data_IF_937888839104
#
_entry.id   IF_937888839104
#
_cell.length_a   1.000
_cell.length_b   1.000
_cell.length_c   1.000
_cell.angle_alpha   90.00
_cell.angle_beta   90.00
_cell.angle_gamma   90.00
#
_symmetry.space_group_name_H-M   'P 1'
#
loop_
_entity.id
_entity.type
_entity.pdbx_description
1 polymer ?
#
# COMPACT_ATOMS: atom_id res chain seq x y z
N UNK A 1 -7.58 -18.14 -11.65
CA UNK A 1 -8.32 -16.75 -10.65
C UNK A 1 -9.08 -17.37 -9.36
N UNK A 2 -8.26 -16.96 -8.62
CA UNK A 2 -8.64 -17.20 -6.90
C UNK A 2 -9.60 -15.81 -6.48
N UNK A 3 -9.90 -16.30 -5.44
CA UNK A 3 -10.57 -15.27 -4.44
C UNK A 3 -9.80 -13.95 -4.04
N UNK A 4 -10.49 -12.80 -3.92
CA UNK A 4 -9.40 -11.38 -4.16
C UNK A 4 -8.82 -11.53 -2.59
N UNK A 5 -7.73 -10.20 -3.27
CA UNK A 5 -6.80 -10.32 -1.99
C UNK A 5 -7.63 -9.85 -0.71
N UNK A 6 -8.17 -9.13 -0.26
CA UNK A 6 -9.32 -9.15 0.77
C UNK A 6 -9.83 -9.78 1.10
N UNK A 7 -10.42 -11.07 0.61
CA UNK A 7 -11.01 -12.34 1.02
C UNK A 7 -10.13 -13.24 1.47
N UNK A 8 -8.80 -13.13 0.93
CA UNK A 8 -7.61 -14.37 1.22
C UNK A 8 -7.15 -13.58 2.64
N UNK A 9 -7.31 -12.36 2.93
CA UNK A 9 -6.72 -11.82 4.33
C UNK A 9 -7.69 -12.16 5.64
N UNK A 10 -8.65 -12.20 4.77
CA UNK A 10 -9.18 -12.15 6.12
C UNK A 10 -9.56 -13.09 6.75
N UNK A 11 -9.04 -14.40 6.35
CA UNK A 11 -9.20 -16.03 6.25
C UNK A 11 -7.54 -16.14 7.52
N UNK A 12 -6.53 -15.83 7.14
CA UNK A 12 -5.85 -16.34 7.39
C UNK A 12 -4.93 -16.27 8.83
N UNK A 13 -3.57 -16.50 9.36
CA UNK A 13 -3.53 -15.80 10.35
C UNK A 13 -2.16 -14.63 9.99
N UNK A 14 -2.04 -13.79 11.22
CA UNK A 14 -1.15 -13.06 11.28
C UNK A 14 -0.10 -13.07 10.51
N UNK A 15 0.91 -14.10 10.58
CA UNK A 15 2.17 -14.72 10.14
C UNK A 15 1.76 -14.60 8.83
N UNK A 16 0.77 -15.31 8.21
CA UNK A 16 0.63 -15.77 6.93
C UNK A 16 -0.03 -14.58 6.10
N UNK A 17 -1.09 -13.73 6.78
CA UNK A 17 -1.19 -12.19 6.49
C UNK A 17 0.21 -11.41 5.36
N UNK A 18 0.74 -11.65 6.58
CA UNK A 18 1.73 -10.58 6.19
C UNK A 18 3.14 -10.91 5.16
N UNK A 19 3.07 -12.30 5.35
CA UNK A 19 3.86 -13.24 3.81
C UNK A 19 3.21 -12.88 2.90
N UNK A 20 1.56 -12.89 2.65
CA UNK A 20 1.03 -12.61 1.59
C UNK A 20 0.72 -10.90 1.02
N UNK A 21 0.77 -10.07 2.10
CA UNK A 21 0.84 -9.00 1.78
C UNK A 21 1.95 -8.83 1.04
N UNK A 22 3.22 -8.63 1.54
CA UNK A 22 4.57 -8.64 1.04
C UNK A 22 4.84 -9.32 -0.53
N UNK A 23 3.97 -10.80 -0.51
CA UNK A 23 4.09 -10.88 -1.84
C UNK A 23 3.20 -10.56 -2.94
N UNK A 24 2.26 -9.81 -2.57
CA UNK A 24 1.35 -8.75 -2.93
C UNK A 24 1.94 -7.59 -3.75
N UNK A 25 2.86 -7.04 -2.98
CA UNK A 25 3.41 -5.72 -3.00
C UNK A 25 4.63 -6.05 -3.73
N UNK A 26 5.53 -7.00 -3.93
CA UNK A 26 6.62 -7.66 -4.87
C UNK A 26 5.95 -7.92 -6.73
N UNK A 27 4.45 -8.37 -6.54
CA UNK A 27 3.70 -8.74 -7.59
C UNK A 27 3.53 -7.23 -8.42
N UNK A 28 2.76 -6.34 -7.47
CA UNK A 28 2.86 -4.78 -8.23
C UNK A 28 4.07 -4.49 -8.29
N UNK A 29 5.33 -4.56 -7.81
CA UNK A 29 6.71 -3.87 -8.73
C UNK A 29 7.18 -4.21 -10.00
N UNK A 30 6.81 -5.99 -9.94
CA UNK A 30 7.09 -6.68 -11.10
C UNK A 30 5.92 -6.76 -12.05
N UNK A 31 4.93 -6.27 -12.09
CA UNK A 31 3.67 -5.86 -13.12
C UNK A 31 4.29 -4.10 -13.07
N UNK A 32 4.82 -3.38 -12.52
CA UNK A 32 5.16 -2.00 -12.71
C UNK A 32 6.42 -1.72 -13.33
N UNK A 33 7.63 -3.10 -13.29
CA UNK A 33 8.63 -2.91 -13.78
C UNK A 33 8.83 -3.28 -15.12
N UNK A 34 7.37 -4.07 -15.96
CA UNK A 34 7.09 -4.08 -17.28
C UNK A 34 6.71 -3.41 -18.05
N UNK A 35 6.55 -1.93 -17.53
CA UNK A 35 6.11 -0.54 -17.68
C UNK A 35 4.21 -0.15 -17.67
N UNK A 36 3.57 -1.66 -16.95
CA UNK A 36 2.39 -1.66 -16.60
C UNK A 36 1.64 -0.90 -15.56
N UNK A 37 0.65 -0.43 -15.66
CA UNK A 37 0.14 0.07 -14.29
C UNK A 37 -1.81 -0.16 -14.56
N UNK A 38 -2.45 -0.03 -13.14
CA UNK A 38 -3.58 -0.29 -13.12
C UNK A 38 -4.34 0.79 -13.07
N UNK A 39 -4.05 1.85 -12.32
CA UNK A 39 -5.10 2.81 -12.22
C UNK A 39 -6.37 2.52 -10.85
N UNK A 40 -6.78 1.36 -10.79
CA UNK A 40 -7.15 1.00 -9.56
C UNK A 40 -6.83 -0.30 -8.56
N UNK A 41 -5.17 -0.39 -8.62
CA UNK A 41 -4.88 -1.17 -7.70
C UNK A 41 -5.32 -1.65 -6.26
N UNK A 42 -6.69 -1.42 -5.72
CA UNK A 42 -6.99 -1.80 -4.74
C UNK A 42 -6.86 -3.27 -4.57
N UNK A 43 -6.54 -4.28 -3.26
CA UNK A 43 -6.78 -5.51 -3.09
C UNK A 43 -7.99 -5.93 -3.57
N UNK A 44 -9.30 -5.36 -3.31
CA UNK A 44 -10.53 -5.85 -4.40
C UNK A 44 -10.31 -6.37 -5.29
N UNK A 45 -9.39 -5.20 -6.33
CA UNK A 45 -9.28 -5.71 -8.05
C UNK A 45 -8.20 -6.80 -8.27
N UNK A 46 -7.24 -7.15 -6.94
CA UNK A 46 -6.50 -8.29 -6.83
C UNK A 46 -6.63 -9.89 -6.78
N UNK A 47 -6.63 -10.84 -7.23
CA UNK A 47 -7.10 -12.01 -6.81
C UNK A 47 -5.87 -12.70 -6.66
N UNK A 48 -5.83 -14.01 -5.68
CA UNK A 48 -4.74 -14.83 -5.54
C UNK A 48 -4.91 -16.14 -5.58
N UNK A 49 -5.07 -17.37 -5.75
CA UNK A 49 -4.78 -18.16 -6.43
C UNK A 49 -4.14 -19.44 -5.67
N UNK A 50 -3.05 -19.28 -4.51
CA UNK A 50 -2.51 -20.03 -3.98
C UNK A 50 -1.18 -19.95 -4.79
N UNK A 51 -1.21 -19.36 -6.12
CA UNK A 51 0.52 -19.21 -6.41
C UNK A 51 0.58 -18.21 -7.09
N UNK A 52 -0.64 -17.72 -8.33
CA UNK A 52 -0.10 -16.32 -9.11
C UNK A 52 -1.41 -15.60 -8.73
N UNK A 53 -0.89 -14.08 -8.77
CA UNK A 53 -1.64 -12.84 -8.67
C UNK A 53 -2.50 -12.49 -10.05
N UNK A 54 -3.56 -12.21 -10.05
CA UNK A 54 -4.10 -11.57 -11.41
C UNK A 54 -5.19 -10.42 -11.11
N UNK A 55 -4.95 -9.37 -11.82
CA UNK A 55 -5.91 -8.22 -11.71
C UNK A 55 -6.85 -8.02 -12.58
N UNK A 56 -8.07 -7.58 -12.29
CA UNK A 56 -9.71 -7.38 -12.40
C UNK A 56 -9.53 -5.60 -12.47
N UNK A 57 -10.56 -5.03 -13.51
CA UNK A 57 -10.98 -3.92 -13.16
C UNK A 57 -10.14 -2.62 -13.50
N UNK A 58 -8.88 -2.45 -14.56
CA UNK A 58 -8.50 -2.01 -14.97
C UNK A 58 -9.14 -0.48 -15.57
N UNK A 59 -8.49 0.48 -15.09
CA UNK A 59 -9.17 1.87 -15.59
C UNK A 59 -8.35 2.28 -16.79
N UNK A 60 -9.20 3.10 -17.45
CA UNK A 60 -8.52 3.99 -18.89
C UNK A 60 -7.79 5.29 -18.07
N UNK A 61 -7.21 5.43 -19.22
CA UNK A 61 -6.75 6.42 -19.01
C UNK A 61 -7.95 7.86 -18.86
N UNK A 62 -7.93 8.32 -17.72
CA UNK A 62 -9.04 9.69 -17.51
C UNK A 62 -8.57 10.86 -17.54
N UNK A 63 -7.60 11.34 -17.80
CA UNK A 63 -6.50 12.33 -18.13
C UNK A 63 -5.59 12.37 -19.31
N UNK A 64 -5.12 13.23 -19.57
CA UNK A 64 -3.51 13.11 -20.36
C UNK A 64 -2.55 12.77 -19.31
N UNK A 65 -1.65 12.68 -20.37
CA UNK A 65 -0.46 11.49 -19.91
C UNK A 65 0.47 12.13 -18.26
N UNK A 66 -0.52 11.38 -17.17
CA UNK A 66 1.04 11.19 -16.17
C UNK A 66 1.70 10.57 -16.68
N UNK A 67 3.08 10.91 -15.86
CA UNK A 67 4.37 9.80 -16.23
C UNK A 67 4.24 8.56 -15.54
N UNK A 68 4.51 7.43 -16.26
CA UNK A 68 3.90 6.05 -15.72
C UNK A 68 4.33 5.86 -14.11
N UNK A 69 6.00 6.35 -14.60
CA UNK A 69 6.32 6.67 -13.10
C UNK A 69 5.25 7.12 -11.68
N UNK A 70 4.57 8.07 -12.24
CA UNK A 70 3.48 8.87 -10.88
C UNK A 70 2.19 8.00 -10.80
N UNK A 71 1.56 7.43 -11.73
CA UNK A 71 0.50 6.57 -11.63
C UNK A 71 0.69 5.14 -11.11
N UNK A 72 2.17 4.76 -11.69
CA UNK A 72 2.35 3.49 -10.62
C UNK A 72 2.58 3.84 -8.94
N UNK A 73 2.91 5.00 -9.00
CA UNK A 73 3.12 5.67 -7.58
C UNK A 73 1.89 5.61 -7.03
N UNK A 74 0.94 6.31 -7.87
CA UNK A 74 -0.34 6.16 -7.02
C UNK A 74 -0.78 4.68 -6.71
N UNK A 75 -0.80 3.91 -7.24
CA UNK A 75 -1.26 2.10 -7.43
C UNK A 75 -0.75 1.38 -5.95
N UNK A 76 0.19 1.96 -6.10
CA UNK A 76 1.18 1.73 -4.60
C UNK A 76 0.40 1.89 -3.57
N UNK A 77 -0.10 3.65 -3.53
CA UNK A 77 -0.50 4.18 -2.82
C UNK A 77 -2.03 3.43 -2.03
N UNK A 78 -2.71 3.28 -3.37
CA UNK A 78 -4.03 2.23 -3.68
C UNK A 78 -3.92 0.72 -3.14
N UNK A 79 -3.04 0.76 -3.72
CA UNK A 79 -2.76 -0.48 -2.48
C UNK A 79 -2.86 -0.28 -1.31
N UNK A 80 -1.81 0.06 -0.76
CA UNK A 80 -1.35 0.36 0.60
C UNK A 80 -2.78 0.99 1.57
N UNK A 81 -3.84 1.69 0.74
CA UNK A 81 -4.38 2.47 1.77
C UNK A 81 -5.98 1.41 2.08
N UNK A 82 -6.38 0.71 0.57
CA UNK A 82 -7.03 -0.48 0.70
C UNK A 82 -6.60 -1.15 1.60
N UNK A 83 -5.23 -1.29 2.22
CA UNK A 83 -5.26 -2.80 2.66
C UNK A 83 -4.96 -2.26 4.71
N UNK A 84 -5.40 -0.95 4.83
CA UNK A 84 -4.99 -0.25 6.20
C UNK A 84 -5.49 -0.62 7.29
N UNK A 85 -6.61 -0.89 6.67
CA UNK A 85 -7.38 -2.33 8.37
C UNK A 85 -6.46 -3.31 8.66
N UNK A 86 -5.25 -3.75 7.81
CA UNK A 86 -5.49 -5.16 7.87
C UNK A 86 -3.60 -4.80 8.41
N UNK A 87 -3.14 -4.06 7.66
CA UNK A 87 -2.12 -3.02 8.48
C UNK A 87 -1.84 -2.72 9.46
N UNK A 88 -2.80 -2.37 10.10
CA UNK A 88 -2.94 -1.61 11.56
C UNK A 88 -3.38 -2.47 12.38
N UNK A 89 -3.70 -3.53 12.15
CA UNK A 89 -3.82 -5.08 13.50
C UNK A 89 -2.08 -5.09 13.30
N UNK A 90 -1.11 -5.35 11.97
CA UNK A 90 0.06 -6.02 12.14
C UNK A 90 0.80 -4.58 12.45
N UNK A 91 0.75 -3.65 12.79
CA UNK A 91 1.67 -2.51 13.27
C UNK A 91 2.44 -1.74 12.13
N UNK A 92 3.52 -0.91 12.16
CA UNK A 92 4.20 0.14 10.72
C UNK A 92 5.33 -0.88 10.51
N UNK A 93 5.69 -1.99 11.47
CA UNK A 93 6.49 -2.54 10.94
C UNK A 93 6.24 -3.65 9.51
N UNK A 94 5.32 -3.78 9.65
CA UNK A 94 3.98 -4.70 8.36
C UNK A 94 3.87 -3.48 7.38
N UNK A 95 3.72 -2.12 7.65
CA UNK A 95 3.72 -1.40 6.59
C UNK A 95 5.46 -1.23 5.76
N UNK A 96 6.23 -1.33 6.91
CA UNK A 96 7.67 -0.83 6.17
C UNK A 96 7.48 -2.10 4.88
N UNK A 97 7.68 -3.49 6.08
CA UNK A 97 7.52 -4.89 5.21
C UNK A 97 7.21 -4.79 3.80
N UNK A 98 5.91 -4.25 3.50
CA UNK A 98 5.12 -4.25 2.61
C UNK A 98 5.98 -3.38 1.50
N UNK A 99 5.84 -1.71 1.70
CA UNK A 99 7.03 -1.09 1.36
C UNK A 99 8.47 -1.54 0.22
N UNK A 100 8.83 -2.15 1.59
CA UNK A 100 10.15 -2.61 0.68
C UNK A 100 10.26 -3.81 -0.22
N UNK A 101 9.43 -4.48 0.05
CA UNK A 101 8.96 -5.77 -0.96
C UNK A 101 8.32 -5.31 -2.13
N UNK A 102 8.14 -4.13 -2.52
CA UNK A 102 7.63 -3.36 -3.82
C UNK A 102 9.00 -2.94 -4.45
N UNK A 103 9.87 -2.16 -3.59
CA UNK A 103 11.10 -1.64 -4.07
C UNK A 103 12.25 -2.48 -3.82
N UNK A 104 11.98 -3.50 -3.43
CA UNK A 104 13.12 -5.02 -4.09
C UNK A 104 12.80 -5.42 -5.28
N UNK A 105 11.44 -5.34 -5.65
CA UNK A 105 10.82 -5.72 -6.66
C UNK A 105 11.12 -5.16 -7.69
N UNK A 106 11.77 -4.20 -8.08
CA UNK A 106 12.57 -3.39 -9.01
C UNK A 106 11.76 -2.81 -9.68
N UNK A 107 10.74 -1.99 -9.30
CA UNK A 107 10.13 -0.87 -10.15
C UNK A 107 10.17 0.25 -10.61
N UNK A 108 10.08 0.64 -11.36
CA UNK A 108 10.82 2.07 -12.62
C UNK A 108 10.73 3.21 -11.75
N UNK A 109 9.75 3.25 -10.23
CA UNK A 109 9.86 4.29 -9.79
C UNK A 109 10.87 3.71 -8.12
N UNK A 110 11.55 5.79 -8.07
CA UNK A 110 11.87 5.93 -6.74
C UNK A 110 10.68 6.38 -5.39
N UNK A 111 10.24 5.31 -5.03
CA UNK A 111 9.19 5.09 -4.15
C UNK A 111 9.33 6.04 -2.99
N UNK A 112 10.91 6.16 -2.61
CA UNK A 112 11.21 6.81 -1.56
C UNK A 112 11.01 8.17 -1.93
N UNK A 113 11.99 8.49 -2.78
CA UNK A 113 11.23 10.05 -3.48
C UNK A 113 9.97 10.59 -4.03
N UNK A 114 9.15 9.15 -4.32
CA UNK A 114 7.64 9.47 -4.25
C UNK A 114 7.08 10.04 -3.14
N UNK A 115 7.36 9.07 -2.11
CA UNK A 115 6.92 8.92 -0.63
C UNK A 115 7.07 10.46 0.04
N UNK A 116 8.53 10.81 0.25
CA UNK A 116 8.67 11.51 0.45
C UNK A 116 7.91 13.34 1.00
N UNK A 117 7.79 13.74 -0.07
CA UNK A 117 7.01 14.80 -0.45
C UNK A 117 5.59 14.70 0.11
N UNK A 118 4.35 13.70 0.50
CA UNK A 118 3.32 13.93 0.41
C UNK A 118 3.10 13.18 1.69
N UNK A 119 4.27 12.57 2.72
CA UNK A 119 4.07 12.73 4.11
C UNK A 119 3.67 13.77 5.17
N UNK A 120 4.44 14.70 4.64
CA UNK A 120 4.34 16.11 5.59
C UNK A 120 2.87 16.31 5.48
N UNK A 121 2.00 15.99 4.28
CA UNK A 121 0.75 16.40 3.79
C UNK A 121 -0.01 15.51 4.58
N UNK A 122 -0.22 14.42 4.45
CA UNK A 122 -0.82 13.25 4.93
C UNK A 122 -0.48 13.25 6.68
N UNK A 123 0.38 13.91 6.96
CA UNK A 123 0.71 14.29 8.61
C UNK A 123 -0.23 15.10 9.20
N UNK A 124 0.02 16.17 8.19
CA UNK A 124 -1.52 17.47 8.33
C UNK A 124 -2.48 16.92 9.35
N UNK A 125 -2.96 16.50 8.31
CA UNK A 125 -4.47 15.73 8.18
C UNK A 125 -4.65 14.88 9.30
N UNK A 126 -3.84 14.09 9.78
CA UNK A 126 -3.55 13.23 10.67
C UNK A 126 -3.76 14.08 12.09
N UNK A 127 -3.11 15.21 11.99
CA UNK A 127 -2.78 16.29 13.19
C UNK A 127 -4.08 17.25 13.40
N UNK A 128 -4.71 17.58 12.19
CA UNK A 128 -5.66 18.58 12.54
C UNK A 128 -7.13 16.88 13.13
N UNK A 129 -7.01 16.10 12.77
CA UNK A 129 -7.90 14.76 13.64
C UNK A 129 -7.58 14.74 14.94
N UNK A 130 -6.47 15.18 15.33
CA UNK A 130 -6.42 15.59 16.69
C UNK A 130 -6.99 16.17 17.41
N UNK A 131 -7.74 17.38 16.73
CA UNK A 131 -8.35 18.58 17.65
C UNK A 131 -9.60 18.14 17.91
N UNK A 132 -10.10 16.47 17.81
CA UNK A 132 -11.34 16.16 17.93
C UNK A 132 -10.87 14.98 18.74
N UNK A 133 -11.15 14.78 20.01
CA UNK A 133 -11.06 14.16 21.05
C UNK A 133 -11.96 12.84 20.44
N UNK A 134 -13.05 12.80 19.82
CA UNK A 134 -14.09 11.72 18.84
C UNK A 134 -13.12 11.26 17.59
N UNK A 135 -12.52 11.93 16.84
CA UNK A 135 -11.97 11.94 15.80
C UNK A 135 -10.51 10.87 16.13
N UNK A 136 -9.79 11.41 16.97
CA UNK A 136 -8.67 11.30 18.03
C UNK A 136 -8.91 9.80 17.98
N UNK A 137 -9.76 9.31 18.67
CA UNK A 137 -9.93 8.36 19.22
C UNK A 137 -10.20 6.57 17.86
N UNK A 138 -10.82 7.83 16.79
CA UNK A 138 -11.09 6.75 16.00
C UNK A 138 -10.59 5.79 15.10
N UNK A 139 -11.21 4.50 14.83
CA UNK A 139 -10.33 3.86 13.70
C UNK A 139 -9.65 3.90 12.46
N UNK A 140 -10.14 4.96 11.91
CA UNK A 140 -9.59 5.71 10.67
C UNK A 140 -7.86 6.46 10.97
N UNK A 141 -8.39 6.61 11.86
CA UNK A 141 -7.45 7.96 12.55
C UNK A 141 -5.95 6.87 13.23
N UNK A 142 -6.20 6.18 13.50
CA UNK A 142 -5.56 5.43 14.27
C UNK A 142 -4.61 3.94 12.97
N UNK A 143 -5.76 3.48 12.11
CA UNK A 143 -5.03 3.15 10.77
C UNK A 143 -3.96 4.06 10.01
N UNK A 144 -4.23 5.37 9.33
CA UNK A 144 -3.66 6.18 9.33
C UNK A 144 -2.59 6.50 9.75
N UNK A 145 -2.44 6.33 11.07
CA UNK A 145 -1.17 7.10 11.84
C UNK A 145 -0.45 5.62 11.70
N UNK A 146 -1.03 4.54 11.68
CA UNK A 146 0.02 3.54 11.44
C UNK A 146 0.77 3.45 9.79
N UNK A 147 -0.40 3.11 9.33
CA UNK A 147 0.22 3.51 7.75
C UNK A 147 1.62 4.78 7.78
N UNK A 148 1.30 6.09 8.18
CA UNK A 148 2.25 6.58 7.89
C UNK A 148 3.57 6.35 8.75
N UNK A 149 3.30 5.71 9.86
CA UNK A 149 4.75 5.45 10.97
C UNK A 149 5.62 4.67 10.13
N UNK A 150 5.11 3.70 9.06
CA UNK A 150 5.44 2.55 8.35
C UNK A 150 6.49 3.47 7.16
N UNK A 151 5.32 4.20 6.58
CA UNK A 151 5.68 4.76 5.69
C UNK A 151 6.86 5.71 5.54
N UNK A 152 7.06 6.40 7.10
CA UNK A 152 8.09 7.09 7.43
C UNK A 152 9.31 6.90 7.44
N UNK A 153 9.68 5.26 8.53
CA UNK A 153 10.35 4.54 8.62
C UNK A 153 10.92 4.05 7.06
N UNK A 154 9.92 3.50 6.32
CA UNK A 154 10.30 3.25 4.93
C UNK A 154 11.61 4.57 4.08
N UNK A 155 10.90 5.75 4.25
CA UNK A 155 11.35 6.62 3.71
C UNK A 155 12.50 6.91 4.40
N UNK A 156 12.88 7.50 5.65
CA UNK A 156 13.83 7.50 6.27
C UNK A 156 15.18 6.33 6.44
N UNK A 157 14.81 5.05 6.06
CA UNK A 157 15.45 3.50 6.20
C UNK A 157 15.60 3.43 7.04
N UNK A 158 15.15 3.68 8.20
CA UNK A 158 15.41 2.88 9.75
C UNK A 158 13.89 2.34 9.98
N UNK A 159 13.68 0.82 10.42
CA UNK A 159 12.63 -0.10 10.53
C UNK A 159 11.96 0.44 11.75
N UNK A 160 10.67 0.60 11.74
CA UNK A 160 10.23 1.01 13.32
C UNK A 160 10.49 0.30 14.30
N UNK A 161 10.64 0.56 15.45
CA UNK A 161 11.30 -0.03 17.11
C UNK A 161 10.30 -1.13 17.17
#
# INVERSE_FOLDING_TARGET
IGPTLDECLATLAPEARLRLLAAASADLAAFHARGQWHGGAQARNMTWDGEHFARLDFEEQLCPALPLATVQGYDMLQLVFSLARTLADLGPQAVYTVLLAYANGGPPIDLRAFLRPLLPRLARVSHWAAWSTRLDGSREVKRLRTVLAGMQAFVDEAPPA
#
